data_IF_758807293038
#
_entry.id   IF_758807293038
#
_cell.length_a   1.000
_cell.length_b   1.000
_cell.length_c   1.000
_cell.angle_alpha   90.00
_cell.angle_beta   90.00
_cell.angle_gamma   90.00
#
_symmetry.space_group_name_H-M   'P 1'
#
loop_
_entity.id
_entity.type
_entity.pdbx_description
1 polymer ?
#
# COMPACT_ATOMS: atom_id res chain seq x y z
N UNK A 1 2.32 32.82 62.29
CA UNK A 1 1.80 33.76 61.36
C UNK A 1 3.54 33.99 60.21
N UNK A 2 4.56 34.41 60.54
CA UNK A 2 5.04 34.29 58.92
C UNK A 2 5.98 32.79 58.96
N UNK A 3 6.06 31.94 60.01
CA UNK A 3 6.40 30.61 59.49
C UNK A 3 4.88 29.94 58.59
N UNK A 4 3.95 30.28 58.86
CA UNK A 4 2.62 29.60 58.33
C UNK A 4 2.75 30.07 56.90
N UNK A 5 2.92 31.57 56.80
CA UNK A 5 2.80 31.84 55.68
C UNK A 5 3.99 31.11 54.66
N UNK A 6 5.29 31.23 55.28
CA UNK A 6 6.46 30.25 54.34
C UNK A 6 5.91 29.39 53.84
N UNK A 7 5.23 28.21 54.88
CA UNK A 7 5.06 26.91 54.96
C UNK A 7 3.78 27.10 53.45
N UNK A 8 2.77 27.78 53.26
CA UNK A 8 2.12 27.56 53.04
C UNK A 8 2.27 28.21 51.20
N UNK A 9 3.41 28.59 51.13
CA UNK A 9 4.10 29.23 49.82
C UNK A 9 4.49 28.08 49.33
N UNK A 10 5.63 27.79 49.99
CA UNK A 10 6.03 26.11 49.86
C UNK A 10 5.42 25.13 48.93
N UNK A 11 4.42 24.92 49.72
CA UNK A 11 2.89 24.03 49.86
C UNK A 11 2.48 24.09 48.33
N UNK A 12 2.02 25.72 47.90
CA UNK A 12 1.21 26.18 46.96
C UNK A 12 2.06 25.67 45.73
N UNK A 13 3.58 26.09 45.54
CA UNK A 13 4.18 26.12 45.00
C UNK A 13 4.67 24.34 44.09
N UNK A 14 4.56 23.67 44.97
CA UNK A 14 4.61 22.57 45.03
C UNK A 14 3.73 21.95 44.12
N UNK A 15 2.41 22.11 44.32
CA UNK A 15 1.31 22.04 43.85
C UNK A 15 1.20 22.26 42.53
N UNK A 16 1.58 23.10 42.35
CA UNK A 16 1.47 23.95 41.10
C UNK A 16 2.42 23.34 39.87
N UNK A 17 3.75 23.26 40.63
CA UNK A 17 4.46 22.06 40.03
C UNK A 17 4.56 20.65 39.40
N UNK A 18 3.89 20.15 40.75
CA UNK A 18 3.23 18.73 40.32
C UNK A 18 2.03 18.68 39.45
N UNK A 19 1.34 19.49 39.05
CA UNK A 19 0.19 19.35 38.31
C UNK A 19 0.55 20.27 37.02
N UNK A 20 1.57 20.50 36.63
CA UNK A 20 1.89 21.15 35.67
C UNK A 20 2.74 19.90 34.94
N UNK A 21 3.66 19.08 35.57
CA UNK A 21 4.85 17.70 35.38
C UNK A 21 3.58 16.23 34.84
N UNK A 22 2.30 16.43 35.94
CA UNK A 22 1.59 15.55 35.31
C UNK A 22 0.97 15.79 33.65
N UNK A 23 0.83 17.40 33.55
CA UNK A 23 0.28 17.82 32.23
C UNK A 23 0.96 17.31 31.33
N UNK A 24 2.70 17.88 31.63
CA UNK A 24 3.37 17.13 30.54
C UNK A 24 3.46 15.98 30.37
N UNK A 25 3.72 14.93 31.15
CA UNK A 25 3.57 13.79 31.08
C UNK A 25 2.70 12.78 30.64
N UNK A 26 1.34 13.62 30.56
CA UNK A 26 0.19 13.04 29.68
C UNK A 26 0.17 13.53 28.34
N UNK A 27 0.65 14.38 27.92
CA UNK A 27 0.73 15.15 26.77
C UNK A 27 2.03 14.36 25.81
N UNK A 28 2.95 14.09 26.75
CA UNK A 28 4.42 12.90 26.21
C UNK A 28 3.57 11.76 26.06
N UNK A 29 2.95 11.39 26.65
CA UNK A 29 2.39 9.54 26.28
C UNK A 29 1.58 10.12 25.26
N UNK A 30 0.34 10.71 25.08
CA UNK A 30 -0.41 11.00 23.93
C UNK A 30 0.68 11.25 22.77
N UNK A 31 1.46 11.94 22.78
CA UNK A 31 2.31 12.47 21.32
C UNK A 31 3.41 10.86 21.04
N UNK A 32 3.72 9.98 21.75
CA UNK A 32 3.93 8.70 21.56
C UNK A 32 3.27 7.85 21.06
N UNK A 33 1.94 8.01 21.62
CA UNK A 33 0.78 7.05 21.10
C UNK A 33 0.55 7.05 19.69
N UNK A 34 0.72 8.90 19.21
CA UNK A 34 0.52 9.32 17.81
C UNK A 34 1.33 8.61 16.76
N UNK A 35 2.98 8.89 17.46
CA UNK A 35 3.94 8.12 17.15
C UNK A 35 4.29 6.82 16.78
N UNK A 36 3.69 6.13 17.44
CA UNK A 36 3.82 4.82 16.91
C UNK A 36 2.67 4.28 16.62
N UNK A 37 2.37 5.10 15.47
CA UNK A 37 1.89 4.60 13.86
C UNK A 37 3.00 4.17 13.50
N UNK A 38 3.39 2.59 13.00
CA UNK A 38 4.52 2.82 12.03
C UNK A 38 4.26 3.08 10.84
N UNK A 39 4.65 4.02 10.32
CA UNK A 39 4.43 4.52 8.45
C UNK A 39 4.17 3.13 8.14
N UNK A 40 3.09 2.78 7.41
CA UNK A 40 3.20 1.46 6.86
C UNK A 40 4.51 1.13 6.14
N UNK A 41 4.83 0.12 6.36
CA UNK A 41 5.90 -0.18 5.62
C UNK A 41 5.16 -0.41 4.37
N UNK A 42 4.97 0.32 3.72
CA UNK A 42 3.92 -0.04 2.20
C UNK A 42 5.18 -0.27 1.28
N UNK A 43 6.37 0.16 2.00
CA UNK A 43 7.91 -0.11 0.59
C UNK A 43 8.73 -0.77 0.39
N UNK A 44 8.85 -2.11 1.72
CA UNK A 44 9.29 -3.67 1.40
C UNK A 44 8.45 -4.80 1.83
N UNK A 45 7.79 -4.51 1.91
CA UNK A 45 6.93 -6.11 0.96
C UNK A 45 6.77 -6.34 -0.26
N UNK A 46 7.54 -7.14 -0.94
CA UNK A 46 7.75 -7.48 -2.45
C UNK A 46 6.15 -7.99 -2.53
N UNK A 47 6.04 -6.95 -3.44
CA UNK A 47 4.54 -7.11 -4.25
C UNK A 47 4.49 -8.48 -4.82
N UNK A 48 4.14 -9.18 -4.09
CA UNK A 48 3.18 -10.71 -4.38
C UNK A 48 2.20 -10.37 -4.93
N UNK A 49 1.65 -9.66 -6.12
CA UNK A 49 0.20 -10.18 -6.71
C UNK A 49 -0.02 -10.68 -6.04
N UNK A 50 -0.84 -10.69 -5.20
CA UNK A 50 -2.04 -11.93 -4.49
C UNK A 50 -2.51 -11.53 -5.92
N UNK A 51 -3.38 -12.59 -6.32
CA UNK A 51 -3.31 -12.74 -7.50
C UNK A 51 -5.01 -12.35 -7.65
N UNK A 52 -5.14 -11.44 -8.00
CA UNK A 52 -6.05 -10.30 -7.98
C UNK A 52 -7.13 -11.31 -8.64
N UNK A 53 -8.66 -11.63 -7.53
CA UNK A 53 -9.40 -12.80 -8.71
C UNK A 53 -9.08 -12.05 -9.82
N UNK A 54 -8.38 -12.60 -10.92
CA UNK A 54 -9.02 -12.16 -12.51
C UNK A 54 -9.94 -13.15 -12.73
N UNK A 55 -10.72 -12.62 -12.19
CA UNK A 55 -12.25 -13.18 -11.99
C UNK A 55 -12.41 -13.70 -13.68
N UNK A 56 -12.68 -15.31 -13.02
CA UNK A 56 -12.21 -16.11 -14.71
C UNK A 56 -13.02 -15.58 -15.66
N UNK A 57 -12.06 -15.06 -16.44
CA UNK A 57 -12.68 -14.58 -17.93
C UNK A 57 -13.20 -15.95 -18.28
N UNK A 58 -14.64 -15.82 -18.33
CA UNK A 58 -14.65 -17.43 -19.55
C UNK A 58 -14.23 -16.86 -20.91
N UNK A 59 -13.52 -17.36 -21.07
CA UNK A 59 -12.34 -16.92 -22.35
C UNK A 59 -13.31 -18.50 -22.92
N UNK A 60 -14.38 -17.67 -23.90
CA UNK A 60 -14.34 -18.83 -25.18
C UNK A 60 -13.62 -19.16 -26.14
N UNK A 61 -12.62 -19.67 -25.40
CA UNK A 61 -11.25 -20.02 -26.17
C UNK A 61 -12.68 -20.98 -27.53
N UNK A 62 -12.87 -20.06 -28.30
CA UNK A 62 -13.60 -20.36 -29.67
C UNK A 62 -12.57 -20.54 -30.79
N UNK A 63 -11.72 -22.13 -30.24
CA UNK A 63 -11.21 -22.53 -31.03
C UNK A 63 -11.46 -22.26 -32.84
N UNK A 64 -11.26 -20.82 -32.94
CA UNK A 64 -11.69 -20.97 -34.47
C UNK A 64 -10.56 -21.37 -35.40
N UNK A 65 -10.61 -22.95 -35.85
CA UNK A 65 -9.15 -23.47 -36.98
C UNK A 65 -9.21 -22.36 -37.89
N UNK A 66 -8.13 -21.94 -37.93
CA UNK A 66 -7.61 -21.26 -38.80
C UNK A 66 -7.68 -22.33 -40.24
N UNK A 67 -8.91 -22.15 -41.20
CA UNK A 67 -8.81 -22.71 -42.17
C UNK A 67 -7.93 -22.44 -43.23
N UNK A 68 -7.46 -23.97 -43.70
CA UNK A 68 -5.65 -23.95 -44.12
C UNK A 68 -4.47 -23.62 -43.34
N UNK A 69 -4.26 -24.74 -42.50
CA UNK A 69 -2.56 -24.94 -41.77
C UNK A 69 -1.76 -25.01 -42.57
N UNK A 70 -1.89 -24.62 -43.92
CA UNK A 70 -0.66 -25.06 -44.63
C UNK A 70 0.42 -23.62 -44.44
N UNK A 71 0.76 -23.34 -43.31
CA UNK A 71 2.30 -22.65 -43.68
C UNK A 71 2.68 -22.30 -42.25
N UNK A 72 2.13 -22.44 -41.36
CA UNK A 72 1.72 -21.66 -39.52
C UNK A 72 2.63 -22.91 -38.86
N UNK A 73 3.90 -23.15 -39.63
CA UNK A 73 4.57 -24.34 -38.31
C UNK A 73 6.10 -23.86 -37.41
N UNK A 74 5.21 -22.65 -36.60
CA UNK A 74 5.86 -21.92 -36.00
C UNK A 74 5.51 -21.20 -34.69
N UNK A 75 6.55 -20.36 -34.03
CA UNK A 75 5.88 -19.28 -33.25
C UNK A 75 5.59 -18.39 -34.00
N UNK A 76 4.51 -17.60 -33.57
CA UNK A 76 4.16 -15.92 -33.97
C UNK A 76 4.75 -15.27 -32.87
N UNK A 77 5.49 -14.43 -33.42
CA UNK A 77 6.20 -13.19 -33.03
C UNK A 77 4.94 -11.86 -32.68
N UNK A 78 4.25 -11.62 -33.31
CA UNK A 78 3.67 -10.47 -33.26
C UNK A 78 2.16 -10.51 -34.01
N UNK A 79 1.07 -10.37 -33.48
CA UNK A 79 -0.22 -9.84 -34.41
C UNK A 79 -0.91 -8.53 -34.29
N UNK A 80 -1.45 -8.34 -35.47
CA UNK A 80 -1.90 -7.12 -35.39
C UNK A 80 -3.31 -7.34 -36.67
N UNK A 81 -4.24 -6.41 -35.93
CA UNK A 81 -5.45 -6.42 -36.01
C UNK A 81 -5.83 -4.66 -36.95
N UNK A 82 -6.17 -4.73 -38.66
CA UNK A 82 -6.61 -3.60 -38.90
C UNK A 82 -8.11 -3.36 -38.61
N UNK A 83 -8.14 -2.03 -38.76
CA UNK A 83 -9.77 -1.49 -38.88
C UNK A 83 -10.74 -1.89 -39.93
N UNK A 84 -10.56 -3.06 -40.54
CA UNK A 84 -11.15 -3.99 -41.25
C UNK A 84 -11.34 -5.51 -40.19
N UNK A 85 -11.10 -5.02 -39.59
CA UNK A 85 -11.34 -6.81 -38.96
C UNK A 85 -9.84 -8.44 -39.83
N UNK A 86 -9.05 -7.81 -40.65
CA UNK A 86 -8.30 -8.34 -41.26
C UNK A 86 -7.07 -8.77 -40.04
N UNK A 87 -6.30 -10.22 -39.76
CA UNK A 87 -5.52 -10.47 -38.52
C UNK A 87 -4.07 -10.69 -39.57
N UNK A 88 -3.10 -9.71 -38.91
CA UNK A 88 -1.87 -9.82 -39.59
C UNK A 88 -0.91 -10.60 -38.45
N UNK A 89 -0.05 -11.55 -38.89
CA UNK A 89 1.09 -12.49 -37.70
C UNK A 89 2.05 -12.59 -38.96
N UNK A 90 3.55 -11.84 -37.96
CA UNK A 90 5.15 -11.86 -38.04
C UNK A 90 5.29 -13.36 -37.64
N UNK A 91 6.14 -13.94 -38.80
CA UNK A 91 6.92 -15.14 -38.31
C UNK A 91 8.41 -14.23 -38.60
N UNK A 92 9.50 -14.81 -37.31
CA UNK A 92 10.83 -14.77 -37.64
C UNK A 92 11.08 -15.85 -38.70
N UNK A 93 11.68 -15.43 -40.18
CA UNK A 93 12.33 -16.21 -41.14
C UNK A 93 13.42 -16.11 -40.05
N UNK A 94 13.58 -17.19 -40.03
CA UNK A 94 15.28 -17.70 -39.65
C UNK A 94 15.41 -19.38 -40.16
#
# INVERSE_FOLDING_TARGET
MLVEIVQLYYSLFYLERKTTIKKLLSILTITTLTASIPAPLLANKTLIRVKRDVGMSKSNKVYVPIKEKNGITGKINSLAVDSKDNIYFRTNNK
#
